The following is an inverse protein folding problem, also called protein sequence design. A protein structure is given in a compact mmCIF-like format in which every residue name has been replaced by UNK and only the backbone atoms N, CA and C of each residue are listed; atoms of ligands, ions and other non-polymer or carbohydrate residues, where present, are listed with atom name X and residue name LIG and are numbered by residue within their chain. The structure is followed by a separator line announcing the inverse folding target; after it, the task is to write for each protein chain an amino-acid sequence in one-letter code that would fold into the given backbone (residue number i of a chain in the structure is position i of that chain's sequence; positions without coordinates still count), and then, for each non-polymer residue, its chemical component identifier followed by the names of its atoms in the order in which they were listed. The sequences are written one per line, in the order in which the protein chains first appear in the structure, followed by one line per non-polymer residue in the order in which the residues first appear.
data_IF_232002695848
#
_entry.id   IF_232002695848
#
_cell.length_a   1.000
_cell.length_b   1.000
_cell.length_c   1.000
_cell.angle_alpha   90.00
_cell.angle_beta   90.00
_cell.angle_gamma   90.00
#
_symmetry.space_group_name_H-M   'P 1'
#
loop_
_entity.id
_entity.type
_entity.pdbx_description
1 polymer ?
#
# COMPACT_ATOMS: atom_id res chain seq x y z
N UNK A 1 7.07 -20.21 -6.88
CA UNK A 1 5.86 -19.64 -6.15
C UNK A 1 4.76 -18.83 -7.19
N UNK A 2 3.08 -19.19 -7.02
CA UNK A 2 1.77 -18.45 -7.36
C UNK A 2 2.06 -17.04 -7.31
N UNK A 3 2.22 -15.74 -8.09
CA UNK A 3 2.11 -14.48 -8.14
C UNK A 3 0.14 -14.45 -7.45
N UNK A 4 0.13 -13.29 -6.50
CA UNK A 4 -0.83 -12.69 -6.62
C UNK A 4 -0.93 -11.24 -6.35
N UNK A 5 -1.75 -10.25 -7.07
CA UNK A 5 -1.81 -8.64 -7.60
C UNK A 5 -2.37 -8.48 -6.01
N UNK A 6 -1.79 -7.47 -5.20
CA UNK A 6 -2.82 -6.77 -4.68
C UNK A 6 -2.81 -5.31 -4.75
N UNK A 7 -3.90 -5.13 -5.20
CA UNK A 7 -4.53 -3.88 -5.64
C UNK A 7 -5.03 -2.96 -4.22
N UNK A 8 -4.29 -1.93 -3.78
CA UNK A 8 -4.60 -1.12 -2.79
C UNK A 8 -3.81 0.56 -2.39
N UNK A 9 -5.03 1.30 -2.39
CA UNK A 9 -4.54 2.90 -2.39
C UNK A 9 -3.91 2.88 -1.47
N UNK A 10 -3.94 2.35 0.43
CA UNK A 10 -2.73 2.78 1.06
C UNK A 10 -2.17 1.54 1.42
N UNK A 11 -0.64 2.21 1.00
CA UNK A 11 0.51 0.96 1.25
C UNK A 11 1.31 1.99 2.21
N UNK A 12 2.65 1.47 3.34
CA UNK A 12 3.41 2.10 3.50
C UNK A 12 4.81 3.35 2.93
N UNK A 13 4.73 3.99 3.15
CA UNK A 13 4.06 4.65 4.88
C UNK A 13 3.17 5.35 5.12
N UNK A 14 2.00 4.85 4.65
CA UNK A 14 0.70 4.75 5.23
C UNK A 14 0.73 4.31 6.48
N UNK A 15 0.08 5.21 7.45
CA UNK A 15 0.00 4.35 8.48
C UNK A 15 -1.84 3.62 9.09
N UNK A 16 -1.99 3.37 9.80
CA UNK A 16 -3.76 2.63 10.38
C UNK A 16 -3.88 1.44 10.05
N UNK A 17 -4.79 0.97 10.58
CA UNK A 17 -5.32 -0.48 10.90
C UNK A 17 -5.94 -1.39 9.50
N UNK A 18 -6.10 -0.44 8.49
CA UNK A 18 -6.33 -0.91 7.11
C UNK A 18 -4.71 -0.84 6.43
N UNK A 19 -3.88 -0.57 6.17
CA UNK A 19 -2.64 -0.52 6.24
C UNK A 19 -2.10 -1.72 6.42
N UNK A 20 -2.06 -2.05 7.36
CA UNK A 20 -1.21 -2.78 8.87
C UNK A 20 -1.75 -4.31 8.42
N UNK A 21 -3.15 -4.11 7.96
CA UNK A 21 -3.66 -5.50 7.83
C UNK A 21 -3.36 -6.24 6.32
N UNK A 22 -3.18 -5.36 5.13
CA UNK A 22 -3.11 -5.71 3.72
C UNK A 22 -1.53 -6.05 4.12
N UNK A 23 -0.37 -5.43 5.15
CA UNK A 23 0.91 -5.41 4.78
C UNK A 23 1.19 -6.56 5.39
N UNK A 24 0.60 -7.56 6.50
CA UNK A 24 0.75 -8.28 7.41
C UNK A 24 0.37 -9.46 6.42
N UNK A 25 -1.15 -9.64 5.78
CA UNK A 25 -1.30 -10.51 4.60
C UNK A 25 0.22 -10.92 3.42
N UNK A 26 0.50 -9.77 3.36
CA UNK A 26 1.24 -9.59 2.01
C UNK A 26 2.77 -10.19 3.11
N UNK A 27 3.22 -9.89 4.15
CA UNK A 27 4.27 -10.40 4.74
C UNK A 27 4.38 -12.36 4.94
N UNK A 28 3.63 -12.50 5.20
CA UNK A 28 3.21 -13.96 5.47
C UNK A 28 2.74 -14.59 4.33
N UNK A 29 1.52 -14.15 3.55
CA UNK A 29 1.83 -14.59 2.61
C UNK A 29 2.90 -15.51 1.44
N UNK A 30 4.03 -15.28 1.50
CA UNK A 30 5.29 -16.35 1.36
C UNK A 30 5.47 -17.86 1.61
N UNK A 31 4.73 -17.52 3.28
CA UNK A 31 4.88 -18.73 3.70
C UNK A 31 4.14 -19.80 3.10
N UNK A 32 3.05 -19.59 2.81
CA UNK A 32 1.49 -20.58 1.91
C UNK A 32 2.21 -20.52 0.26
N UNK A 33 3.19 -20.16 -0.25
CA UNK A 33 3.68 -20.31 -1.45
C UNK A 33 3.40 -19.33 -2.26
N UNK A 34 2.76 -18.16 -1.76
CA UNK A 34 1.99 -17.04 -2.66
C UNK A 34 2.99 -15.95 -2.58
N UNK A 35 3.67 -15.64 -3.58
CA UNK A 35 4.31 -14.38 -3.76
C UNK A 35 3.64 -12.74 -4.10
N UNK A 36 3.42 -11.75 -3.08
CA UNK A 36 2.81 -10.75 -3.26
C UNK A 36 3.57 -9.56 -4.05
N UNK A 37 2.54 -9.07 -4.99
CA UNK A 37 3.00 -7.98 -5.93
C UNK A 37 1.98 -6.86 -5.50
N UNK A 38 2.67 -5.64 -5.15
CA UNK A 38 1.14 -4.71 -4.88
C UNK A 38 1.35 -3.73 -6.07
N UNK A 39 0.00 -3.46 -6.00
CA UNK A 39 -0.15 -2.00 -6.88
C UNK A 39 -0.97 -1.27 -6.27
N UNK A 40 -0.38 0.28 -6.43
CA UNK A 40 -0.44 1.02 -4.89
C UNK A 40 -0.80 2.46 -5.70
N UNK A 41 -0.42 3.69 -5.11
CA UNK A 41 -0.67 4.70 -5.88
C UNK A 41 0.62 5.79 -5.32
N UNK A 42 1.05 6.19 -6.31
CA UNK A 42 2.48 7.36 -6.12
C UNK A 42 2.13 8.52 -5.07
N UNK A 43 1.10 9.32 -5.44
CA UNK A 43 1.01 10.44 -4.73
C UNK A 43 -0.03 10.57 -4.26
N UNK A 44 -0.29 9.34 -2.87
CA UNK A 44 -1.54 9.12 -2.31
C UNK A 44 -1.91 9.75 -1.64
N UNK A 45 -3.40 9.97 -0.84
CA UNK A 45 -3.33 10.97 0.26
C UNK A 45 -3.81 9.93 1.48
N UNK A 46 -3.03 10.30 2.50
CA UNK A 46 -2.19 9.57 3.47
C UNK A 46 -3.03 10.65 4.93
N UNK A 47 -3.84 10.22 5.62
CA UNK A 47 -4.31 10.57 6.68
C UNK A 47 -3.71 10.53 7.72
N UNK A 48 -2.70 9.32 7.78
CA UNK A 48 -1.69 9.42 8.56
C UNK A 48 -0.34 8.46 8.32
N UNK A 49 0.91 8.67 8.59
CA UNK A 49 1.98 8.40 7.96
C UNK A 49 2.98 7.97 9.05
N UNK A 50 3.53 6.70 8.88
CA UNK A 50 4.07 5.76 10.13
C UNK A 50 5.33 4.91 9.18
N UNK A 51 6.45 5.84 8.98
CA UNK A 51 7.73 5.15 8.49
C UNK A 51 8.43 3.63 8.79
N UNK A 52 7.63 3.55 9.97
CA UNK A 52 8.32 2.38 10.37
C UNK A 52 7.67 0.88 9.84
N UNK A 53 6.79 1.08 9.19
CA UNK A 53 6.35 -0.01 8.52
C UNK A 53 7.47 0.15 7.16
N UNK A 54 7.78 0.89 6.35
CA UNK A 54 8.54 0.64 5.51
C UNK A 54 9.73 -0.38 5.44
N UNK A 55 10.24 -0.80 6.80
CA UNK A 55 11.00 -1.66 6.97
C UNK A 55 10.28 -2.70 6.86
N UNK A 56 9.19 -3.18 7.17
CA UNK A 56 8.38 -4.53 7.12
C UNK A 56 7.78 -4.80 5.36
N UNK A 57 7.77 -3.73 4.68
CA UNK A 57 7.43 -3.53 3.30
C UNK A 57 8.54 -3.95 2.18
N UNK A 58 9.87 -3.51 2.89
CA UNK A 58 11.14 -3.17 1.79
C UNK A 58 11.15 -4.76 1.09
N UNK A 59 10.56 -5.86 1.58
CA UNK A 59 10.56 -7.20 0.22
C UNK A 59 9.80 -7.41 -0.22
N UNK A 60 8.80 -6.16 -0.62
CA UNK A 60 7.65 -6.96 -0.96
C UNK A 60 7.51 -6.10 -1.97
N UNK A 61 7.64 -6.38 -3.55
CA UNK A 61 7.66 -5.84 -4.86
C UNK A 61 6.21 -5.05 -5.18
N UNK A 62 6.49 -3.54 -4.83
CA UNK A 62 5.31 -2.38 -5.47
C UNK A 62 5.50 -1.27 -6.50
N UNK A 63 4.43 -1.61 -7.19
CA UNK A 63 4.54 -0.97 -8.30
C UNK A 63 3.27 0.48 -8.09
N UNK A 64 4.17 1.72 -7.86
CA UNK A 64 3.60 2.90 -8.30
C UNK A 64 2.43 3.23 -9.34
N UNK A 65 1.14 3.52 -9.35
CA UNK A 65 0.52 4.34 -10.19
C UNK A 65 0.28 5.78 -10.34
N UNK A 66 -0.20 6.14 -11.52
CA UNK A 66 -0.49 7.39 -11.28
C UNK A 66 -2.06 7.78 -10.83
N UNK A 67 -3.01 8.29 -10.19
CA UNK A 67 -3.67 8.26 -9.75
C UNK A 67 -4.18 9.62 -9.41
N UNK A 68 -5.84 9.42 -9.85
CA UNK A 68 -6.73 11.09 -10.05
C UNK A 68 -7.37 11.01 -8.32
N UNK A 69 -6.95 12.16 -7.93
CA UNK A 69 -8.01 12.22 -6.75
C UNK A 69 -8.81 13.16 -6.42
N UNK A 70 -10.46 13.22 -6.02
CA UNK A 70 -11.13 13.85 -6.68
C UNK A 70 -10.87 14.39 -5.23
N UNK A 71 -10.68 14.41 -4.03
CA UNK A 71 -10.59 14.82 -2.37
C UNK A 71 -9.46 15.95 -2.78
N UNK A 72 -8.09 15.92 -3.40
CA UNK A 72 -7.72 16.94 -4.20
C UNK A 72 -8.15 18.40 -4.80
N UNK A 73 -9.04 18.28 -5.53
CA UNK A 73 -10.21 18.71 -6.34
C UNK A 73 -10.80 19.37 -5.11
N UNK A 74 -11.48 18.92 -4.17
CA UNK A 74 -12.65 18.98 -2.93
C UNK A 74 -11.68 20.28 -2.01
N UNK A 75 -10.38 19.88 -1.73
CA UNK A 75 -9.62 20.93 -0.89
C UNK A 75 -9.17 22.09 -1.65
N UNK A 76 -9.04 22.14 -3.30
CA UNK A 76 -8.96 23.75 -3.51
C UNK A 76 -10.54 24.45 -3.53
N UNK A 77 -11.54 23.86 -3.68
CA UNK A 77 -12.69 25.00 -2.96
C UNK A 77 -13.11 25.10 -1.74
N UNK A 78 -12.61 23.95 -0.71
CA UNK A 78 -12.51 24.52 0.22
C UNK A 78 -11.26 24.59 1.63
#
# INVERSE_FOLDING_TARGET
MKKVLVVTYYWPPSGGPGVQRVLKFCKYLPEYGWEPVILTVKDGEYPTMDDTLLHESKYIEAHLSHAFSFYSIFNWFT
#
